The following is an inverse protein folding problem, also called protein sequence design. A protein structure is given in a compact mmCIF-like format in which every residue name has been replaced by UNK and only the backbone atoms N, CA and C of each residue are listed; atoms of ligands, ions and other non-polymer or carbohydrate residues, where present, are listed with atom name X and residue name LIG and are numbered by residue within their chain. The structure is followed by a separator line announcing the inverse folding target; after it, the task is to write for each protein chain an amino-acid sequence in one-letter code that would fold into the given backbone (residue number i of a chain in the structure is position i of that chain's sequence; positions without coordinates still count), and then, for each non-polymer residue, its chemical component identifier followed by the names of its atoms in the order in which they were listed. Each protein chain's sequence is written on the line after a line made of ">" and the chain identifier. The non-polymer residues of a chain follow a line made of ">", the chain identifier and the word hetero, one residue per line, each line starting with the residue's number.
data_IF_987805472425
#
_entry.id   IF_987805472425
#
_cell.length_a   1.000
_cell.length_b   1.000
_cell.length_c   1.000
_cell.angle_alpha   90.00
_cell.angle_beta   90.00
_cell.angle_gamma   90.00
#
_symmetry.space_group_name_H-M   'P 1'
#
loop_
_entity.id
_entity.type
_entity.pdbx_description
1 polymer ?
#
# COMPACT_ATOMS: atom_id res chain seq x y z
N UNK A 1 -51.88 21.15 -31.13
CA UNK A 1 -51.04 20.16 -31.34
C UNK A 1 -50.37 19.72 -30.10
N UNK A 2 -50.88 18.51 -30.00
CA UNK A 2 -51.58 17.27 -31.18
C UNK A 2 -50.34 16.87 -31.55
N UNK A 3 -50.22 15.76 -31.87
CA UNK A 3 -50.98 14.27 -31.37
C UNK A 3 -50.52 13.54 -30.49
N UNK A 4 -51.34 12.22 -30.20
CA UNK A 4 -50.95 11.00 -29.81
C UNK A 4 -50.78 9.98 -30.53
N UNK A 5 -50.77 8.52 -30.23
CA UNK A 5 -51.04 6.89 -31.21
C UNK A 5 -49.80 6.42 -30.96
N UNK A 6 -49.45 5.56 -29.95
CA UNK A 6 -50.24 4.00 -29.80
C UNK A 6 -50.30 3.26 -31.18
N UNK A 7 -49.60 2.00 -31.03
CA UNK A 7 -50.42 0.61 -30.53
C UNK A 7 -48.98 -0.34 -30.79
N UNK A 8 -48.98 -0.97 -29.62
CA UNK A 8 -49.24 -2.63 -29.25
C UNK A 8 -49.93 -3.51 -29.92
N UNK A 9 -49.96 -4.88 -29.64
CA UNK A 9 -51.33 -5.61 -30.29
C UNK A 9 -50.15 -7.11 -31.15
N UNK A 10 -50.13 -7.94 -30.27
CA UNK A 10 -49.48 -9.44 -30.51
C UNK A 10 -51.14 -9.65 -31.66
N UNK A 11 -50.63 -11.06 -32.11
CA UNK A 11 -51.28 -12.58 -32.62
C UNK A 11 -51.95 -12.28 -33.55
N UNK A 12 -51.97 -13.86 -34.75
CA UNK A 12 -51.72 -14.74 -34.37
C UNK A 12 -52.41 -16.09 -35.12
N UNK A 13 -51.48 -17.21 -35.15
CA UNK A 13 -52.42 -18.08 -35.66
C UNK A 13 -51.31 -19.76 -35.58
N UNK A 14 -50.85 -19.69 -34.15
CA UNK A 14 -50.71 -21.28 -33.64
C UNK A 14 -51.57 -22.46 -34.00
N UNK A 15 -51.76 -23.58 -33.40
CA UNK A 15 -50.73 -24.76 -32.81
C UNK A 15 -51.10 -25.79 -32.93
N UNK A 16 -50.18 -27.54 -32.69
CA UNK A 16 -49.95 -27.58 -31.81
C UNK A 16 -48.25 -28.15 -32.06
N UNK A 17 -47.66 -29.67 -30.90
CA UNK A 17 -47.87 -29.52 -29.55
C UNK A 17 -46.98 -30.55 -29.02
N UNK A 18 -46.80 -31.22 -28.08
CA UNK A 18 -45.50 -31.78 -26.91
C UNK A 18 -46.39 -33.54 -27.08
N UNK A 19 -45.79 -34.45 -26.55
CA UNK A 19 -44.62 -34.80 -25.29
C UNK A 19 -43.55 -35.65 -25.43
N UNK A 20 -42.58 -35.87 -24.83
CA UNK A 20 -41.64 -36.62 -24.15
C UNK A 20 -41.23 -37.90 -24.36
N UNK A 21 -40.59 -38.92 -24.04
CA UNK A 21 -39.82 -39.96 -23.62
C UNK A 21 -38.81 -40.73 -24.69
N UNK A 22 -37.73 -41.90 -24.32
CA UNK A 22 -37.02 -41.97 -23.38
C UNK A 22 -36.30 -43.25 -24.29
N UNK A 23 -35.19 -43.53 -23.97
CA UNK A 23 -34.06 -44.62 -23.71
C UNK A 23 -34.41 -45.83 -24.83
N UNK A 24 -33.19 -46.06 -25.08
CA UNK A 24 -32.52 -47.84 -25.52
C UNK A 24 -32.19 -48.18 -26.97
N UNK A 25 -31.15 -48.50 -27.86
CA UNK A 25 -30.24 -48.86 -26.79
C UNK A 25 -29.96 -50.16 -27.85
N UNK A 26 -28.56 -50.45 -28.47
CA UNK A 26 -27.78 -51.64 -28.68
C UNK A 26 -26.29 -51.52 -29.80
N UNK A 27 -25.10 -51.94 -29.58
CA UNK A 27 -24.51 -52.43 -30.26
C UNK A 27 -24.43 -53.21 -32.01
N UNK A 28 -23.11 -52.43 -31.91
CA UNK A 28 -22.55 -53.05 -33.43
C UNK A 28 -21.02 -53.65 -33.03
N UNK A 29 -21.00 -54.85 -32.73
CA UNK A 29 -19.21 -55.50 -32.92
C UNK A 29 -18.90 -55.77 -34.28
N UNK A 30 -18.17 -54.93 -34.90
CA UNK A 30 -17.34 -55.20 -36.07
C UNK A 30 -15.72 -55.82 -35.71
N UNK A 31 -15.16 -56.50 -35.69
CA UNK A 31 -13.65 -57.80 -35.83
C UNK A 31 -13.85 -57.26 -37.58
N UNK A 32 -12.64 -56.88 -37.44
CA UNK A 32 -12.11 -56.92 -38.49
C UNK A 32 -10.66 -57.98 -39.04
N UNK A 33 -10.63 -58.76 -39.17
CA UNK A 33 -9.35 -59.69 -39.19
C UNK A 33 -8.23 -59.62 -40.29
N UNK A 34 -6.98 -60.09 -40.06
CA UNK A 34 -6.47 -60.23 -41.57
C UNK A 34 -7.39 -61.13 -42.24
N UNK A 35 -7.10 -60.40 -44.01
CA UNK A 35 -7.26 -61.92 -44.82
C UNK A 35 -6.11 -61.06 -46.27
N UNK A 36 -4.89 -61.60 -45.85
CA UNK A 36 -4.34 -61.77 -47.21
C UNK A 36 -4.85 -62.46 -48.57
N UNK A 37 -5.45 -61.91 -49.80
CA UNK A 37 -5.44 -62.11 -50.85
C UNK A 37 -4.33 -62.07 -51.85
N UNK A 38 -3.83 -63.01 -51.84
CA UNK A 38 -2.17 -63.30 -52.71
C UNK A 38 -2.89 -63.37 -53.80
N UNK A 39 -2.65 -62.70 -55.19
CA UNK A 39 -2.89 -62.98 -56.55
C UNK A 39 -1.85 -62.81 -57.69
N UNK A 40 -1.44 -64.00 -57.88
CA UNK A 40 -0.18 -64.13 -59.21
C UNK A 40 -0.35 -64.21 -60.27
N UNK A 41 0.77 -64.39 -61.40
CA UNK A 41 1.01 -63.80 -62.37
C UNK A 41 0.85 -62.45 -63.28
N UNK A 42 1.79 -62.59 -64.42
CA UNK A 42 2.84 -63.09 -65.01
C UNK A 42 3.71 -62.24 -65.69
N UNK A 43 4.93 -63.60 -66.03
CA UNK A 43 5.54 -63.23 -67.28
C UNK A 43 6.05 -62.26 -66.84
N UNK A 44 8.21 -61.49 -67.10
CA UNK A 44 8.82 -62.18 -67.89
C UNK A 44 10.21 -62.40 -67.77
N UNK A 45 11.27 -62.83 -67.79
CA UNK A 45 12.57 -62.97 -67.63
C UNK A 45 13.42 -61.88 -67.46
N UNK A 46 14.66 -61.46 -66.29
CA UNK A 46 15.80 -60.49 -66.51
C UNK A 46 15.88 -59.94 -65.03
N UNK A 47 17.15 -61.19 -64.55
CA UNK A 47 18.21 -60.33 -63.43
C UNK A 47 18.09 -59.98 -61.74
N UNK A 48 18.69 -60.16 -61.01
CA UNK A 48 18.31 -59.76 -59.57
C UNK A 48 19.86 -58.06 -59.72
N UNK A 49 19.44 -57.47 -58.39
CA UNK A 49 18.86 -57.93 -57.51
C UNK A 49 18.94 -56.95 -56.34
N UNK A 50 17.77 -57.07 -55.12
CA UNK A 50 18.07 -56.23 -53.97
C UNK A 50 16.81 -55.40 -53.97
N UNK A 51 15.27 -56.02 -53.42
CA UNK A 51 14.74 -55.59 -52.28
C UNK A 51 14.83 -53.94 -51.29
N UNK A 52 13.96 -53.47 -51.72
CA UNK A 52 12.99 -52.63 -50.67
C UNK A 52 11.64 -52.45 -50.54
N UNK A 53 11.00 -52.21 -49.77
CA UNK A 53 9.47 -52.20 -49.60
C UNK A 53 8.93 -51.07 -49.93
N UNK A 54 8.10 -51.13 -51.13
CA UNK A 54 7.20 -50.37 -52.21
C UNK A 54 7.20 -48.80 -51.06
N UNK A 55 6.65 -47.47 -51.69
CA UNK A 55 6.12 -46.72 -51.34
C UNK A 55 4.79 -46.79 -51.33
N UNK A 56 4.08 -45.96 -50.20
CA UNK A 56 2.76 -46.28 -49.86
C UNK A 56 2.54 -44.61 -49.75
N UNK A 57 1.99 -44.13 -50.69
CA UNK A 57 1.42 -42.74 -50.61
C UNK A 57 0.18 -42.77 -49.90
N UNK A 58 0.20 -42.12 -48.82
CA UNK A 58 -0.96 -41.67 -47.81
C UNK A 58 -1.68 -40.49 -48.56
N UNK A 59 -3.01 -40.59 -49.17
CA UNK A 59 -3.62 -39.36 -49.67
C UNK A 59 -3.91 -39.09 -48.71
N UNK A 60 -4.59 -37.76 -48.79
CA UNK A 60 -5.31 -36.83 -47.76
C UNK A 60 -6.50 -37.51 -47.29
N UNK A 61 -6.64 -37.24 -45.63
CA UNK A 61 -8.04 -37.51 -45.27
C UNK A 61 -7.94 -36.34 -43.90
N UNK A 62 -9.31 -36.21 -43.31
CA UNK A 62 -9.55 -35.25 -41.93
C UNK A 62 -9.10 -36.03 -40.50
N UNK A 63 -8.73 -35.05 -39.74
CA UNK A 63 -8.27 -35.55 -38.39
C UNK A 63 -8.72 -36.77 -37.94
N UNK A 64 -7.54 -37.57 -37.63
CA UNK A 64 -7.74 -38.93 -37.01
C UNK A 64 -7.05 -38.84 -36.19
N UNK A 65 -6.99 -38.71 -34.70
CA UNK A 65 -5.89 -38.85 -33.82
C UNK A 65 -5.38 -40.36 -33.65
N UNK A 66 -4.55 -40.78 -34.19
CA UNK A 66 -3.90 -41.49 -34.21
C UNK A 66 -2.87 -41.87 -32.79
N UNK A 67 -3.89 -42.39 -32.28
CA UNK A 67 -3.36 -43.23 -30.90
C UNK A 67 -2.50 -44.10 -30.72
N UNK A 68 -0.91 -44.44 -30.71
CA UNK A 68 -0.53 -45.18 -31.01
C UNK A 68 0.06 -46.21 -29.65
N UNK A 69 -1.21 -47.20 -29.78
CA UNK A 69 -0.55 -48.17 -28.60
C UNK A 69 0.24 -49.51 -28.91
N UNK A 70 1.06 -49.36 -27.95
CA UNK A 70 2.37 -50.37 -27.93
C UNK A 70 2.50 -51.19 -26.49
N UNK A 71 2.52 -52.38 -26.17
CA UNK A 71 3.03 -52.29 -25.24
C UNK A 71 4.65 -52.42 -25.03
N UNK A 72 5.63 -51.71 -24.27
CA UNK A 72 6.62 -51.45 -23.98
C UNK A 72 6.88 -52.25 -22.85
N UNK A 73 7.96 -53.78 -22.92
CA UNK A 73 8.32 -54.33 -22.13
C UNK A 73 9.48 -53.78 -21.60
N UNK A 74 9.41 -53.35 -20.49
CA UNK A 74 10.47 -52.65 -19.96
C UNK A 74 11.37 -53.71 -18.99
N UNK A 75 12.18 -54.28 -19.43
CA UNK A 75 13.73 -54.86 -18.96
C UNK A 75 14.61 -53.40 -17.88
N UNK A 76 14.64 -53.98 -17.05
CA UNK A 76 15.37 -52.96 -15.85
C UNK A 76 16.33 -52.63 -16.52
N UNK A 77 16.41 -51.37 -16.53
CA UNK A 77 17.86 -50.55 -16.99
C UNK A 77 17.72 -49.64 -17.99
N UNK A 78 17.77 -48.19 -17.81
CA UNK A 78 18.35 -46.94 -18.73
C UNK A 78 17.37 -46.58 -20.17
N UNK A 79 16.29 -46.38 -19.65
CA UNK A 79 15.88 -45.13 -20.71
C UNK A 79 16.01 -44.28 -21.51
N UNK A 80 16.70 -44.32 -22.63
CA UNK A 80 17.53 -43.28 -23.56
C UNK A 80 16.63 -42.53 -24.45
N UNK A 81 16.14 -41.29 -24.26
CA UNK A 81 14.82 -40.54 -25.09
C UNK A 81 15.61 -40.00 -26.32
N UNK A 82 15.19 -40.65 -27.31
CA UNK A 82 15.82 -40.60 -28.98
C UNK A 82 15.29 -39.27 -29.66
N UNK A 83 14.63 -38.50 -29.25
CA UNK A 83 14.39 -36.60 -29.32
C UNK A 83 14.39 -35.54 -28.70
N UNK A 84 15.42 -35.81 -28.19
CA UNK A 84 15.80 -34.26 -27.22
C UNK A 84 16.90 -33.65 -27.53
N UNK A 85 16.98 -32.95 -28.33
CA UNK A 85 18.21 -31.97 -29.13
C UNK A 85 16.96 -30.58 -29.93
N UNK A 86 16.92 -30.14 -28.91
CA UNK A 86 16.61 -28.39 -29.00
C UNK A 86 16.94 -27.64 -28.48
N UNK A 87 18.38 -27.07 -27.68
CA UNK A 87 18.41 -26.23 -26.76
C UNK A 87 17.88 -26.17 -25.52
N UNK A 88 18.30 -26.97 -24.80
CA UNK A 88 17.79 -26.44 -23.19
C UNK A 88 18.22 -24.92 -22.57
N UNK A 89 17.63 -24.00 -22.87
CA UNK A 89 16.81 -22.98 -21.96
C UNK A 89 16.43 -23.95 -20.76
N UNK A 90 17.53 -23.94 -19.67
CA UNK A 90 16.78 -24.71 -18.34
C UNK A 90 16.16 -23.45 -17.90
N UNK A 91 14.72 -23.38 -18.56
CA UNK A 91 13.23 -22.34 -17.25
C UNK A 91 13.09 -22.22 -16.34
N UNK A 92 13.77 -21.85 -15.23
CA UNK A 92 14.37 -22.34 -13.64
C UNK A 92 12.47 -21.85 -13.04
N UNK A 93 12.27 -23.50 -13.38
CA UNK A 93 10.79 -23.91 -12.52
C UNK A 93 11.08 -23.74 -11.00
N UNK A 94 10.74 -22.63 -10.03
CA UNK A 94 10.30 -22.29 -8.59
C UNK A 94 9.48 -23.59 -8.56
N UNK A 95 9.61 -24.55 -7.50
CA UNK A 95 9.25 -25.63 -7.03
C UNK A 95 7.78 -25.13 -6.43
N UNK A 96 6.71 -26.25 -5.98
CA UNK A 96 5.57 -25.52 -5.24
C UNK A 96 6.05 -24.83 -3.64
N UNK A 97 7.15 -25.36 -3.41
CA UNK A 97 7.10 -24.80 -2.03
C UNK A 97 7.52 -23.61 -1.85
N UNK A 98 9.02 -23.63 -2.86
CA UNK A 98 9.22 -21.93 -3.16
C UNK A 98 8.40 -21.22 -3.11
N UNK A 99 7.23 -21.01 -3.73
CA UNK A 99 6.13 -20.15 -4.41
C UNK A 99 5.25 -20.39 -3.10
N UNK A 100 4.91 -21.51 -2.30
CA UNK A 100 4.43 -20.76 -0.80
C UNK A 100 5.33 -20.04 -0.05
N UNK A 101 6.50 -20.22 0.03
CA UNK A 101 7.12 -19.36 0.67
C UNK A 101 7.72 -18.18 0.52
N UNK A 102 7.20 -17.75 -1.22
CA UNK A 102 7.47 -16.32 -1.38
C UNK A 102 6.39 -16.05 -1.57
N UNK A 103 4.60 -16.66 -1.26
CA UNK A 103 3.43 -15.50 -0.53
C UNK A 103 3.52 -15.59 0.46
N UNK A 104 4.14 -16.74 1.76
CA UNK A 104 4.02 -16.79 3.59
C UNK A 104 4.78 -15.68 3.85
N UNK A 105 6.13 -15.22 3.59
CA UNK A 105 7.48 -14.77 3.69
C UNK A 105 7.61 -13.75 3.13
N UNK A 106 7.96 -13.32 1.43
CA UNK A 106 9.03 -13.05 1.25
C UNK A 106 7.66 -11.76 0.47
N UNK A 107 6.84 -11.54 0.11
CA UNK A 107 5.60 -10.88 -0.42
C UNK A 107 5.22 -9.92 1.06
N UNK A 108 5.03 -10.45 2.46
CA UNK A 108 4.95 -9.61 3.37
C UNK A 108 6.05 -8.86 3.46
N UNK A 109 7.68 -9.49 4.30
CA UNK A 109 8.49 -8.93 4.07
C UNK A 109 8.86 -7.52 3.11
N UNK A 110 8.46 -7.96 2.02
CA UNK A 110 9.02 -6.92 0.94
C UNK A 110 7.69 -5.58 1.20
N UNK A 111 6.50 -5.97 1.04
CA UNK A 111 5.58 -5.25 1.49
C UNK A 111 5.38 -4.03 2.76
N UNK A 112 5.80 -4.72 3.94
CA UNK A 112 6.09 -4.48 4.89
C UNK A 112 7.03 -3.05 5.20
N UNK A 113 8.04 -3.51 4.22
CA UNK A 113 9.27 -2.68 3.49
C UNK A 113 9.05 -1.38 3.06
N UNK A 114 7.94 -1.70 1.84
CA UNK A 114 7.23 -0.83 1.16
C UNK A 114 6.54 0.39 1.75
N UNK A 115 5.48 -0.54 2.95
CA UNK A 115 4.39 0.41 3.45
C UNK A 115 5.63 1.43 4.85
N UNK A 116 7.03 0.54 5.35
CA UNK A 116 7.48 1.56 6.13
C UNK A 116 8.41 2.59 5.45
N UNK A 117 8.49 2.67 4.18
CA UNK A 117 9.15 3.79 3.38
C UNK A 117 7.79 4.66 2.70
N UNK A 118 6.95 4.51 2.54
CA UNK A 118 5.65 5.22 2.56
C UNK A 118 5.10 6.12 3.86
N UNK A 119 5.14 4.80 5.07
CA UNK A 119 4.69 6.09 6.27
C UNK A 119 5.85 6.60 6.65
N UNK A 120 5.76 7.97 6.04
CA UNK A 120 6.50 8.97 6.87
C UNK A 120 6.54 9.34 8.29
N UNK A 121 7.28 9.09 9.40
CA UNK A 121 6.94 9.05 10.62
C UNK A 121 7.16 10.27 11.39
N UNK A 122 6.09 11.17 11.08
CA UNK A 122 6.10 12.34 11.76
C UNK A 122 5.27 13.64 10.76
N UNK A 123 4.21 13.68 10.90
CA UNK A 123 3.08 14.61 10.75
C UNK A 123 3.64 16.22 10.83
N UNK A 124 4.27 16.32 11.88
CA UNK A 124 4.63 18.24 12.47
C UNK A 124 6.32 18.09 11.81
N UNK A 125 6.51 19.27 11.73
CA UNK A 125 7.68 19.86 11.90
C UNK A 125 8.24 20.72 13.12
N UNK A 126 9.22 21.01 13.27
CA UNK A 126 9.28 22.34 14.36
C UNK A 126 10.52 22.75 14.26
N UNK A 127 10.64 24.19 14.31
CA UNK A 127 11.41 25.29 14.33
C UNK A 127 11.96 25.86 15.55
N UNK A 128 13.27 25.51 15.92
CA UNK A 128 13.78 26.15 17.44
C UNK A 128 14.63 26.93 17.67
N UNK A 129 15.05 27.96 18.78
CA UNK A 129 16.52 28.83 19.29
C UNK A 129 15.89 28.43 20.68
N UNK A 130 17.45 28.04 21.64
CA UNK A 130 17.71 28.36 22.29
C UNK A 130 18.43 29.60 22.77
N UNK A 131 18.76 29.78 22.15
CA UNK A 131 19.65 31.14 22.00
C UNK A 131 19.29 32.52 21.72
N UNK A 132 18.85 33.38 22.28
CA UNK A 132 17.85 34.69 21.99
C UNK A 132 19.29 35.74 22.05
N UNK A 133 19.21 37.01 21.46
CA UNK A 133 19.91 38.06 21.45
C UNK A 133 18.91 39.51 22.07
N UNK A 134 19.81 39.73 22.90
CA UNK A 134 18.78 40.99 23.54
C UNK A 134 19.53 42.17 23.00
N UNK A 135 19.11 42.92 22.67
CA UNK A 135 19.87 44.13 21.40
C UNK A 135 19.28 45.60 22.88
N UNK A 136 19.00 45.31 23.78
CA UNK A 136 18.48 46.34 24.16
C UNK A 136 17.30 47.15 23.94
N UNK A 137 16.40 46.80 22.62
CA UNK A 137 15.71 47.06 22.82
C UNK A 137 14.32 46.71 23.28
N UNK A 138 13.43 48.28 23.70
CA UNK A 138 11.92 47.95 24.14
C UNK A 138 11.20 48.21 23.04
N UNK A 139 9.82 47.98 23.71
CA UNK A 139 8.54 48.54 23.26
C UNK A 139 7.31 48.81 24.10
N UNK A 140 6.90 49.64 23.50
CA UNK A 140 5.64 50.09 24.25
C UNK A 140 4.39 49.49 23.74
N UNK A 141 3.43 48.88 24.49
CA UNK A 141 2.46 47.97 23.86
C UNK A 141 0.82 48.53 24.99
N UNK A 142 -0.02 49.29 24.83
CA UNK A 142 -1.00 49.52 25.95
C UNK A 142 -0.76 50.46 26.77
N UNK A 143 0.11 51.58 26.63
CA UNK A 143 1.13 51.93 27.62
C UNK A 143 2.30 51.53 28.31
N UNK A 144 2.10 50.08 28.50
CA UNK A 144 3.01 49.02 29.65
C UNK A 144 4.70 49.23 28.51
N UNK A 145 5.40 49.17 29.08
CA UNK A 145 6.93 48.94 28.38
C UNK A 145 7.44 47.78 29.01
N UNK A 146 8.07 46.93 27.46
CA UNK A 146 8.47 45.33 27.64
C UNK A 146 9.98 45.43 27.00
N UNK A 147 11.21 44.57 27.54
CA UNK A 147 12.47 43.86 27.02
C UNK A 147 12.11 43.67 25.70
N UNK A 148 12.90 43.31 24.54
CA UNK A 148 12.62 42.59 23.57
C UNK A 148 13.95 41.44 23.26
N UNK A 149 13.80 40.65 22.87
CA UNK A 149 14.84 39.32 22.97
C UNK A 149 14.49 38.50 21.54
N UNK A 150 15.11 38.61 20.77
CA UNK A 150 15.36 38.00 19.17
C UNK A 150 15.55 36.24 19.20
N UNK A 151 15.06 35.49 18.68
CA UNK A 151 15.20 34.35 18.65
C UNK A 151 15.67 33.73 16.93
N UNK A 152 16.49 33.36 16.73
CA UNK A 152 16.56 33.38 15.28
C UNK A 152 16.65 31.48 14.77
N UNK A 153 15.28 31.28 14.16
CA UNK A 153 14.79 30.03 14.15
C UNK A 153 15.23 29.47 12.48
N UNK A 154 16.14 29.66 11.95
CA UNK A 154 16.92 29.78 10.95
C UNK A 154 16.30 29.66 9.70
N UNK A 155 16.70 29.29 8.61
CA UNK A 155 16.61 29.48 7.17
C UNK A 155 15.38 28.34 7.18
N UNK A 156 13.92 28.92 6.46
CA UNK A 156 12.88 28.46 5.96
C UNK A 156 12.07 28.16 7.29
N UNK A 157 11.62 29.00 8.48
CA UNK A 157 11.00 29.29 9.20
C UNK A 157 9.83 30.29 8.70
N UNK A 158 10.40 31.54 8.16
CA UNK A 158 9.72 32.31 6.96
C UNK A 158 8.88 32.23 6.30
N UNK A 159 9.04 31.03 5.44
CA UNK A 159 8.53 30.04 4.32
C UNK A 159 7.45 29.40 5.28
N UNK A 160 7.46 28.71 6.48
CA UNK A 160 7.12 27.67 6.73
C UNK A 160 5.96 28.20 7.74
N UNK A 161 6.49 29.52 8.24
CA UNK A 161 4.95 30.32 9.21
C UNK A 161 3.55 30.69 8.79
N UNK A 162 2.42 29.86 9.00
CA UNK A 162 1.05 30.16 8.68
C UNK A 162 0.88 29.50 6.98
N UNK A 163 2.05 28.59 6.90
CA UNK A 163 1.99 27.75 5.69
C UNK A 163 0.87 26.58 5.87
N UNK A 164 0.56 25.98 7.18
CA UNK A 164 -0.45 24.78 7.71
C UNK A 164 -1.65 25.79 8.52
N UNK A 165 -2.95 24.75 8.41
CA UNK A 165 -3.69 25.20 9.29
C UNK A 165 -3.45 24.54 10.78
N UNK A 166 -2.63 23.98 11.11
CA UNK A 166 -2.55 23.85 12.85
C UNK A 166 -0.98 23.92 12.93
N UNK A 167 -0.75 24.86 13.77
CA UNK A 167 0.73 25.63 14.55
C UNK A 167 0.59 26.09 15.83
N UNK A 168 1.71 26.05 16.50
CA UNK A 168 1.70 26.34 17.42
C UNK A 168 3.33 27.27 17.68
N UNK A 169 3.32 28.37 18.30
CA UNK A 169 4.93 28.79 18.51
C UNK A 169 4.40 28.55 20.31
N UNK A 170 5.65 28.10 20.54
CA UNK A 170 5.96 27.75 22.46
C UNK A 170 6.99 28.77 22.41
N UNK A 171 6.48 29.36 24.03
CA UNK A 171 8.32 29.99 24.83
C UNK A 171 8.38 29.82 26.06
N UNK A 172 9.51 29.17 26.58
CA UNK A 172 9.75 28.71 27.75
C UNK A 172 10.59 29.75 28.44
N UNK A 173 10.29 29.77 29.58
CA UNK A 173 10.98 30.71 30.98
C UNK A 173 11.46 29.79 32.04
N UNK A 174 12.94 29.37 31.36
CA UNK A 174 13.74 28.50 32.76
C UNK A 174 14.05 30.18 33.80
N UNK A 175 13.78 30.26 35.13
CA UNK A 175 13.66 30.65 36.37
C UNK A 175 15.37 30.21 36.86
N UNK A 176 16.55 29.86 36.90
CA UNK A 176 17.77 29.46 37.77
C UNK A 176 17.57 30.24 39.16
N UNK A 177 16.48 30.49 40.06
CA UNK A 177 16.95 30.85 41.36
C UNK A 177 16.99 30.35 42.64
N UNK A 178 18.16 30.53 42.76
CA UNK A 178 19.00 29.75 44.04
C UNK A 178 17.72 29.06 44.74
N UNK A 179 16.66 29.52 45.22
CA UNK A 179 15.70 29.05 46.65
C UNK A 179 14.68 27.99 45.93
N UNK A 180 14.81 28.18 44.51
CA UNK A 180 13.68 26.57 43.97
C UNK A 180 13.68 26.52 42.12
N UNK A 181 13.65 25.47 41.73
CA UNK A 181 13.53 25.77 40.43
C UNK A 181 12.54 26.02 39.98
N UNK A 182 12.02 26.80 38.82
CA UNK A 182 10.40 26.70 38.30
C UNK A 182 10.43 26.87 36.91
N UNK A 183 10.13 26.62 36.29
CA UNK A 183 9.39 26.49 34.86
C UNK A 183 8.20 27.01 34.38
N UNK A 184 7.41 27.56 33.56
CA UNK A 184 6.83 28.16 32.96
C UNK A 184 7.47 28.27 31.70
N UNK A 185 5.83 28.26 30.83
CA UNK A 185 5.98 28.33 29.41
C UNK A 185 4.34 29.12 28.89
N UNK A 186 4.67 29.85 27.76
CA UNK A 186 3.53 30.27 26.45
C UNK A 186 3.45 30.27 25.24
N UNK A 187 2.05 30.02 24.59
CA UNK A 187 1.88 29.79 23.64
C UNK A 187 0.87 30.74 22.30
N UNK A 188 0.93 30.29 21.05
CA UNK A 188 0.11 31.55 20.28
C UNK A 188 0.31 29.95 19.46
N UNK A 189 -0.97 29.63 19.22
CA UNK A 189 -1.47 28.37 18.09
C UNK A 189 -2.70 28.12 18.14
N UNK A 190 -3.36 28.04 16.89
CA UNK A 190 -4.48 27.52 16.68
C UNK A 190 -5.49 26.59 17.42
N UNK A 191 -4.21 25.28 18.02
CA UNK A 191 -4.56 23.82 18.06
C UNK A 191 -4.86 24.15 19.77
N UNK A 192 -4.68 24.66 20.72
CA UNK A 192 -5.02 24.50 22.13
C UNK A 192 -6.81 25.77 22.12
N UNK A 193 -7.51 25.01 22.85
CA UNK A 193 -8.67 25.44 23.02
C UNK A 193 -9.33 26.73 22.96
N UNK A 194 -8.71 27.70 23.50
CA UNK A 194 -8.46 29.16 24.02
C UNK A 194 -7.49 29.86 23.45
N UNK A 195 -6.59 29.46 22.75
CA UNK A 195 -5.78 30.09 22.36
C UNK A 195 -5.71 30.94 20.82
N UNK A 196 -6.90 32.05 21.17
CA UNK A 196 -7.32 32.77 19.44
C UNK A 196 -6.31 33.78 19.70
N UNK A 197 -5.34 33.86 18.15
CA UNK A 197 -4.24 34.88 18.34
C UNK A 197 -5.28 36.03 18.08
N UNK A 198 -4.95 36.78 19.52
CA UNK A 198 -4.91 37.91 20.08
C UNK A 198 -4.29 38.94 19.43
N UNK A 199 -4.59 39.70 18.64
CA UNK A 199 -2.93 40.86 18.23
C UNK A 199 -3.61 42.32 18.47
N UNK A 200 -2.04 42.45 18.75
CA UNK A 200 -2.09 43.91 19.23
C UNK A 200 -1.21 44.74 18.81
N UNK A 201 -1.66 46.32 18.51
CA UNK A 201 -0.78 47.28 17.98
C UNK A 201 0.52 47.22 18.81
N UNK A 202 1.63 48.02 18.42
CA UNK A 202 2.44 48.92 19.21
C UNK A 202 2.69 49.59 19.22
N UNK A 203 3.43 51.09 20.09
CA UNK A 203 3.30 52.19 19.97
C UNK A 203 3.93 52.71 18.34
N UNK A 204 4.48 52.03 17.34
CA UNK A 204 5.09 52.50 16.31
C UNK A 204 4.20 51.66 15.04
N UNK A 205 3.02 50.92 15.71
CA UNK A 205 2.28 50.41 14.31
C UNK A 205 2.34 48.85 13.72
N UNK A 206 3.45 48.30 14.90
CA UNK A 206 3.62 47.02 14.34
C UNK A 206 2.33 45.92 14.83
N UNK A 207 2.10 44.71 14.38
CA UNK A 207 1.03 44.07 14.95
C UNK A 207 2.33 42.94 15.97
N UNK A 208 2.07 42.47 17.19
CA UNK A 208 2.48 41.40 18.11
C UNK A 208 0.79 40.68 18.36
N UNK A 209 1.53 39.71 18.85
CA UNK A 209 0.59 38.58 19.00
C UNK A 209 0.83 37.88 20.00
N UNK A 210 -0.36 38.05 21.40
CA UNK A 210 0.00 37.59 22.64
C UNK A 210 -0.54 36.24 23.12
N UNK A 211 0.49 36.13 23.81
CA UNK A 211 0.32 34.75 24.49
C UNK A 211 -0.66 34.42 25.77
N UNK A 212 -0.77 33.19 25.42
CA UNK A 212 -1.47 32.69 26.73
C UNK A 212 -0.97 32.04 27.67
N UNK A 213 -0.43 31.96 28.69
CA UNK A 213 0.25 31.43 29.80
C UNK A 213 -0.40 29.71 29.93
N UNK A 214 0.49 29.42 29.95
CA UNK A 214 0.48 27.57 29.99
C UNK A 214 1.83 27.02 31.11
N UNK A 215 1.19 26.16 32.10
CA UNK A 215 1.99 25.78 33.14
C UNK A 215 2.39 26.52 34.07
N UNK A 216 2.19 27.25 33.82
CA UNK A 216 2.08 28.36 35.23
C UNK A 216 1.36 27.85 36.37
N UNK A 217 2.10 27.72 37.58
CA UNK A 217 1.81 27.36 38.47
C UNK A 217 1.85 28.00 39.71
N UNK A 218 2.90 28.47 39.45
CA UNK A 218 3.07 30.32 40.68
C UNK A 218 2.17 31.09 40.63
N UNK A 219 1.79 31.65 41.71
CA UNK A 219 0.95 32.99 41.69
C UNK A 219 2.10 34.35 41.14
N UNK A 220 3.27 33.91 41.32
CA UNK A 220 4.10 35.24 40.58
C UNK A 220 4.31 35.73 39.33
N UNK A 221 3.88 34.39 38.50
CA UNK A 221 3.73 35.09 37.11
C UNK A 221 2.14 34.81 36.44
N UNK A 222 1.16 34.74 37.02
CA UNK A 222 -0.49 34.68 36.56
C UNK A 222 -0.68 35.31 36.00
N UNK A 223 -0.13 37.07 36.22
CA UNK A 223 -0.61 38.49 35.64
C UNK A 223 0.53 38.88 34.44
N UNK A 224 1.57 38.29 33.99
CA UNK A 224 2.44 37.83 33.27
C UNK A 224 1.86 38.63 32.01
N UNK A 225 2.75 39.56 31.00
CA UNK A 225 1.93 39.46 29.91
C UNK A 225 3.55 39.45 28.60
N UNK A 226 3.42 38.34 28.01
CA UNK A 226 4.23 38.01 27.18
C UNK A 226 3.70 38.38 25.37
N UNK A 227 4.36 38.93 24.67
CA UNK A 227 3.65 39.55 23.12
C UNK A 227 5.48 38.72 22.64
N UNK A 228 4.64 38.28 21.31
CA UNK A 228 5.35 37.51 20.18
C UNK A 228 4.83 38.31 19.19
N UNK A 229 6.16 38.49 18.26
CA UNK A 229 5.85 39.16 16.68
C UNK A 229 7.13 38.15 15.45
N UNK A 230 6.63 37.70 14.74
CA UNK A 230 7.25 36.82 13.84
C UNK A 230 7.81 38.59 12.89
N UNK A 231 8.88 37.84 12.05
CA UNK A 231 9.68 39.25 11.33
C UNK A 231 10.85 38.38 10.70
N UNK A 232 10.78 37.62 9.55
CA UNK A 232 11.70 36.88 8.72
C UNK A 232 11.96 35.62 9.47
N UNK A 233 13.11 35.36 9.29
CA UNK A 233 13.45 34.28 9.45
C UNK A 233 13.72 34.73 11.36
N UNK A 234 12.61 34.85 11.96
CA UNK A 234 13.23 35.42 13.68
C UNK A 234 11.52 35.87 14.19
N UNK A 235 11.94 34.95 15.47
CA UNK A 235 11.08 35.29 16.23
C UNK A 235 11.15 36.61 17.25
N UNK A 236 10.20 37.58 17.76
CA UNK A 236 10.51 38.57 18.68
C UNK A 236 9.86 38.26 20.18
N UNK A 237 9.93 38.22 21.45
CA UNK A 237 9.52 37.98 22.46
C UNK A 237 9.61 39.30 23.37
N UNK A 238 8.40 39.89 23.67
CA UNK A 238 8.44 40.85 23.98
C UNK A 238 7.71 40.91 25.74
N UNK A 239 8.57 40.74 26.97
CA UNK A 239 8.19 40.60 28.31
C UNK A 239 8.31 41.61 29.63
N UNK A 240 7.44 41.89 30.36
CA UNK A 240 7.22 42.96 31.12
C UNK A 240 8.63 42.86 32.21
N UNK A 241 9.36 41.86 32.41
CA UNK A 241 10.41 41.62 34.07
C UNK A 241 11.42 40.80 33.77
N UNK A 242 12.41 40.68 34.41
CA UNK A 242 13.59 40.22 34.80
C UNK A 242 13.37 38.47 34.07
N UNK A 243 12.23 38.21 33.78
CA UNK A 243 12.24 36.95 33.01
C UNK A 243 12.48 36.71 31.21
N UNK A 244 13.79 36.56 31.46
CA UNK A 244 14.32 36.29 29.92
C UNK A 244 13.77 35.20 29.54
N UNK A 245 13.38 35.17 28.43
CA UNK A 245 13.33 33.55 27.61
C UNK A 245 14.44 32.61 27.34
N UNK A 246 13.92 31.56 27.36
CA UNK A 246 15.19 30.60 27.67
C UNK A 246 15.62 29.70 26.15
N UNK A 247 13.80 29.37 25.39
CA UNK A 247 13.84 28.92 24.52
C UNK A 247 12.75 29.33 23.69
N UNK A 248 12.18 29.67 22.29
CA UNK A 248 11.37 29.22 21.55
C UNK A 248 11.05 28.27 20.52
N UNK A 249 10.04 27.25 20.29
CA UNK A 249 9.73 26.76 19.26
C UNK A 249 8.51 26.87 18.31
N UNK A 250 8.46 26.73 17.03
CA UNK A 250 7.21 26.57 16.41
C UNK A 250 7.36 25.46 15.75
N UNK A 251 6.19 24.58 16.15
CA UNK A 251 5.66 23.43 15.58
C UNK A 251 4.37 23.59 14.56
N UNK A 252 4.48 23.18 13.48
CA UNK A 252 3.52 22.92 12.37
C UNK A 252 2.69 21.44 12.03
N UNK A 253 1.73 20.74 11.86
CA UNK A 253 1.63 19.90 11.34
C UNK A 253 1.23 20.09 9.49
N UNK A 254 1.79 18.95 8.98
CA UNK A 254 1.01 18.61 7.67
C UNK A 254 -0.10 18.50 7.66
N UNK A 255 -1.12 18.31 6.07
CA UNK A 255 -2.15 17.30 5.63
C UNK A 255 -1.84 16.43 6.05
N UNK A 256 -2.39 15.29 6.38
CA UNK A 256 -1.59 13.97 6.37
C UNK A 256 -1.47 13.30 5.01
N UNK A 257 -0.69 13.19 4.39
CA UNK A 257 -0.43 12.51 3.22
C UNK A 257 -1.07 11.30 2.67
N UNK A 258 -1.67 11.73 1.84
CA UNK A 258 -2.28 10.53 0.99
C UNK A 258 -1.71 9.15 0.76
N UNK A 259 -0.17 9.23 0.94
CA UNK A 259 0.66 8.14 1.32
C UNK A 259 0.33 7.32 2.27
N UNK A 260 -0.47 7.50 3.56
CA UNK A 260 -0.69 6.70 4.38
C UNK A 260 -1.90 5.86 4.01
N UNK A 261 -3.00 6.28 3.31
CA UNK A 261 -3.79 5.63 3.11
C UNK A 261 -3.77 4.85 1.80
N UNK A 262 -2.78 5.25 0.97
CA UNK A 262 -2.34 4.04 0.36
C UNK A 262 -1.27 2.81 0.58
N UNK A 263 -0.56 3.39 1.81
CA UNK A 263 0.68 1.94 2.17
C UNK A 263 -0.83 0.82 2.92
N UNK A 264 -1.59 1.74 3.40
CA UNK A 264 -2.63 0.80 4.41
C UNK A 264 -3.69 0.03 3.62
N UNK A 265 -3.77 0.44 2.04
CA UNK A 265 -4.76 -0.14 0.93
C UNK A 265 -3.88 -1.15 0.14
N UNK A 266 -2.19 -1.00 0.36
CA UNK A 266 -1.39 -1.70 -0.29
C UNK A 266 -1.57 -3.32 -0.02
N UNK A 267 -1.72 -3.81 1.06
CA UNK A 267 -2.09 -4.99 2.12
C UNK A 267 -3.23 -5.53 1.39
N UNK A 268 -4.31 -4.77 1.76
CA UNK A 268 -5.22 -5.76 1.18
C UNK A 268 -5.25 -5.84 -0.35
N UNK A 269 -5.24 -4.94 -1.37
CA UNK A 269 -4.77 -5.18 -2.80
C UNK A 269 -3.69 -6.23 -3.36
N UNK A 270 -2.46 -6.28 -2.84
CA UNK A 270 -1.42 -6.93 -2.45
C UNK A 270 -1.89 -8.66 -2.74
N UNK A 271 -2.61 -8.46 -1.03
CA UNK A 271 -3.23 -9.91 -0.61
C UNK A 271 -4.12 -10.56 -1.23
N UNK A 272 -4.79 -9.76 -2.12
CA UNK A 272 -6.01 -10.13 -2.79
C UNK A 272 -5.71 -10.45 -4.23
N UNK A 273 -5.26 -9.62 -4.82
CA UNK A 273 -4.36 -9.77 -6.13
C UNK A 273 -3.95 -10.48 -6.36
N UNK A 274 -3.00 -10.88 -5.32
CA UNK A 274 -1.94 -11.85 -5.46
C UNK A 274 -2.29 -13.49 -5.28
N UNK A 275 -3.22 -13.46 -4.85
CA UNK A 275 -4.40 -14.34 -4.08
C UNK A 275 -5.08 -14.86 -5.69
N UNK A 276 -5.64 -14.17 -6.19
CA UNK A 276 -6.10 -14.18 -7.50
C UNK A 276 -5.05 -14.64 -8.49
N UNK A 277 -3.94 -13.81 -8.84
CA UNK A 277 -2.73 -14.31 -9.67
C UNK A 277 -2.66 -15.53 -9.58
N UNK A 278 -2.38 -16.02 -8.53
CA UNK A 278 -1.93 -17.46 -7.88
C UNK A 278 -2.62 -18.42 -8.68
N UNK A 279 -3.89 -18.38 -8.21
CA UNK A 279 -4.84 -19.23 -8.60
C UNK A 279 -5.41 -19.23 -10.83
N UNK A 280 -4.88 -18.20 -10.96
CA UNK A 280 -5.33 -18.20 -12.29
C UNK A 280 -4.09 -18.27 -13.51
N UNK A 281 -2.61 -17.80 -12.77
CA UNK A 281 -1.30 -18.29 -13.35
C UNK A 281 -1.61 -20.03 -12.85
N UNK A 282 -1.68 -20.58 -12.07
CA UNK A 282 -1.76 -22.24 -11.77
C UNK A 282 -0.47 -22.54 -10.82
N UNK A 283 -0.39 -21.12 -9.99
CA UNK A 283 0.73 -20.65 -9.02
C UNK A 283 0.21 -20.91 -7.87
N UNK A 284 -0.78 -22.30 -7.68
CA UNK A 284 -2.01 -22.16 -6.30
C UNK A 284 -1.11 -22.51 -5.09
N UNK A 285 0.32 -22.52 -4.79
CA UNK A 285 1.05 -22.64 -3.78
C UNK A 285 1.28 -20.89 -3.02
N UNK A 286 1.24 -20.40 -4.21
CA UNK A 286 2.00 -18.33 -3.86
C UNK A 286 0.27 -17.83 -3.16
N UNK A 287 -0.72 -18.89 -3.70
CA UNK A 287 -1.92 -18.09 -3.20
C UNK A 287 -2.52 -18.75 -1.64
N UNK A 288 -1.91 -19.84 -1.48
CA UNK A 288 -2.02 -20.47 0.03
C UNK A 288 -0.96 -20.17 0.13
N UNK A 289 -0.15 -19.47 0.60
CA UNK A 289 1.22 -18.82 1.11
C UNK A 289 0.36 -17.19 1.63
N UNK A 290 -0.33 -16.79 1.34
CA UNK A 290 -0.78 -15.39 0.94
C UNK A 290 -1.55 -15.70 1.77
N UNK A 291 -2.40 -16.64 1.76
CA UNK A 291 -4.02 -16.68 2.73
C UNK A 291 -3.36 -17.36 3.98
N UNK A 292 -2.39 -18.24 4.30
CA UNK A 292 -1.91 -18.96 5.57
C UNK A 292 -1.28 -17.89 5.98
N UNK A 293 -0.26 -16.84 5.50
CA UNK A 293 0.30 -15.38 6.41
C UNK A 293 -0.76 -14.85 7.13
N UNK A 294 -2.48 -14.29 5.65
CA UNK A 294 -3.28 -13.38 6.66
C UNK A 294 -4.14 -14.03 7.71
N UNK A 295 -3.91 -15.27 7.41
CA UNK A 295 -4.68 -16.00 8.42
C UNK A 295 -3.93 -16.14 10.21
N UNK A 296 -2.24 -16.48 9.64
CA UNK A 296 -1.79 -16.15 11.04
C UNK A 296 -1.59 -14.37 11.50
N UNK A 297 -1.81 -13.79 10.95
CA UNK A 297 -1.80 -12.12 11.52
C UNK A 297 -3.20 -12.43 12.39
N UNK A 298 -4.08 -12.52 11.55
CA UNK A 298 -5.89 -12.25 12.29
C UNK A 298 -5.82 -13.35 13.34
N UNK A 299 -5.04 -14.37 13.17
CA UNK A 299 -5.33 -15.42 14.92
C UNK A 299 -4.52 -14.37 15.50
N UNK A 300 -3.22 -13.85 15.50
CA UNK A 300 -2.61 -13.40 16.62
C UNK A 300 -3.01 -11.70 16.53
N UNK A 301 -3.73 -11.53 16.03
CA UNK A 301 -4.20 -10.31 16.42
C UNK A 301 -5.67 -10.46 17.51
N UNK A 302 -6.34 -11.42 17.19
CA UNK A 302 -7.23 -12.06 17.75
C UNK A 302 -6.73 -12.69 19.21
N UNK A 303 -5.48 -13.83 19.44
CA UNK A 303 -5.25 -13.38 21.08
C UNK A 303 -4.90 -12.76 21.34
N UNK A 304 -4.30 -11.19 21.04
CA UNK A 304 -3.26 -10.57 21.36
C UNK A 304 -4.89 -10.03 21.79
N UNK A 305 -5.74 -9.88 21.81
CA UNK A 305 -7.27 -8.68 21.89
C UNK A 305 -7.86 -9.49 23.14
N UNK A 306 -7.81 -11.04 22.99
CA UNK A 306 -8.45 -11.90 23.92
C UNK A 306 -7.23 -11.69 25.12
N UNK A 307 -6.57 -11.58 25.48
CA UNK A 307 -5.23 -11.52 26.17
C UNK A 307 -5.73 -10.18 27.08
N UNK A 308 -5.79 -9.19 26.17
CA UNK A 308 -6.12 -7.66 26.58
C UNK A 308 -7.00 -7.85 27.53
N UNK A 309 -8.23 -8.18 27.01
CA UNK A 309 -9.80 -8.51 27.42
C UNK A 309 -9.56 -9.49 28.78
N UNK A 310 -8.90 -10.11 28.90
CA UNK A 310 -8.08 -11.43 30.48
C UNK A 310 -7.48 -10.48 31.38
N UNK A 311 -6.66 -9.60 30.96
CA UNK A 311 -6.28 -8.76 31.90
C UNK A 311 -6.58 -7.23 32.17
N UNK A 312 -7.79 -7.41 31.70
CA UNK A 312 -8.71 -5.88 32.22
C UNK A 312 -8.36 -4.96 31.80
N UNK A 313 -7.37 -4.53 30.40
CA UNK A 313 -7.33 -2.82 29.43
C UNK A 313 -8.89 -3.53 28.48
#
# INVERSE_FOLDING_TARGET
>A
MEEEWWDSGESGKTPPDEPKSEVIGNSEKVTNTLSEEVNLDSRESGNTPLDGPKSVVIGKSEKVTNTLSGVVNLSSGNQYTVWDNNENEKKFVFPSWAWFLVGLIIVPVVLSFTTGLLNNSGNYQEYYADLHSSNNDDVTINEDLFDVYRFDLGRGFEDAFLSNDYWSINVEFENNNPDGYYYWNCNVGVDYQEAAVEEVDDSEGKVWMKCVLVNNWNEDFQDEKVYLRVNGNSIYVATQSDNVPSYVDYWYEYEESPLIFVACMLWPIVIIGGSIFGFVTQRRALAYGLMTFTGLIFGAFLLFFMLLMMYGF
#
